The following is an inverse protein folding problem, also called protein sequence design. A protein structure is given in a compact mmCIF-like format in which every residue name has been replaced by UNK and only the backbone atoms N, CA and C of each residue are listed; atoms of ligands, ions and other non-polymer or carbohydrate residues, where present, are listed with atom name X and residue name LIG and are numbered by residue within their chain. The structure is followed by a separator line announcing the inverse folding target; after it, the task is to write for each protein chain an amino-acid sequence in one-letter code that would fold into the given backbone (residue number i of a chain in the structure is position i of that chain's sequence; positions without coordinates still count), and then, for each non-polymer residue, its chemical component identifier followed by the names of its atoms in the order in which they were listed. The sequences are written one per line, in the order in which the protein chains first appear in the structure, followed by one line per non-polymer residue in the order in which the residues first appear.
data_IF_501974875144
#
_entry.id   IF_501974875144
#
_cell.length_a   1.000
_cell.length_b   1.000
_cell.length_c   1.000
_cell.angle_alpha   90.00
_cell.angle_beta   90.00
_cell.angle_gamma   90.00
#
_symmetry.space_group_name_H-M   'P 1'
#
loop_
_entity.id
_entity.type
_entity.pdbx_description
1 polymer ?
#
# COMPACT_ATOMS: atom_id res chain seq x y z
N UNK A 1 4.54 -15.78 21.66
CA UNK A 1 4.72 -16.22 19.57
C UNK A 1 3.39 -17.24 19.54
N UNK A 2 2.30 -17.19 19.09
CA UNK A 2 1.36 -17.32 19.13
C UNK A 2 1.29 -18.12 17.78
N UNK A 3 1.87 -19.61 17.57
CA UNK A 3 1.63 -19.66 16.10
C UNK A 3 0.50 -19.12 15.17
N UNK A 4 0.59 -18.57 14.44
CA UNK A 4 -0.14 -18.16 13.23
C UNK A 4 -0.55 -19.96 12.57
N UNK A 5 -1.95 -19.83 12.34
CA UNK A 5 -2.36 -20.99 11.55
C UNK A 5 -1.62 -21.32 9.66
N UNK A 6 -0.71 -21.40 10.08
CA UNK A 6 -0.66 -21.58 8.24
C UNK A 6 -1.64 -22.45 7.54
N UNK A 7 -2.81 -21.38 7.24
CA UNK A 7 -3.75 -21.73 6.13
C UNK A 7 -3.10 -21.00 5.24
N UNK A 8 -2.84 -21.88 3.97
CA UNK A 8 -2.20 -21.35 2.50
C UNK A 8 -3.39 -20.56 2.24
N UNK A 9 -2.92 -19.15 2.57
CA UNK A 9 -3.79 -18.12 1.77
C UNK A 9 -4.32 -18.63 0.55
N UNK A 10 -5.80 -17.77 0.53
CA UNK A 10 -5.96 -18.91 -1.46
C UNK A 10 -5.50 -17.86 -2.04
N UNK A 11 -4.49 -17.88 -2.76
CA UNK A 11 -3.49 -17.46 -3.95
C UNK A 11 -5.24 -16.77 -5.00
N UNK A 12 -6.50 -17.47 -4.92
CA UNK A 12 -7.79 -17.19 -5.44
C UNK A 12 -7.91 -15.59 -4.89
N UNK A 13 -7.94 -14.99 -3.76
CA UNK A 13 -8.77 -13.94 -3.34
C UNK A 13 -7.49 -12.95 -3.68
N UNK A 14 -5.87 -12.98 -4.04
CA UNK A 14 -5.44 -11.96 -5.05
C UNK A 14 -5.79 -12.19 -6.46
N UNK A 15 -5.88 -13.20 -6.73
CA UNK A 15 -6.28 -13.36 -8.26
C UNK A 15 -7.85 -12.26 -8.66
N UNK A 16 -8.91 -12.85 -7.39
CA UNK A 16 -10.08 -12.56 -7.93
C UNK A 16 -9.73 -10.69 -7.51
N UNK A 17 -8.89 -10.24 -6.86
CA UNK A 17 -8.77 -8.79 -6.44
C UNK A 17 -7.61 -7.87 -7.51
N UNK A 18 -7.15 -8.84 -8.07
CA UNK A 18 -6.20 -8.64 -9.11
C UNK A 18 -7.06 -8.02 -10.53
N UNK A 19 -7.71 -9.26 -10.77
CA UNK A 19 -8.62 -8.96 -11.86
C UNK A 19 -9.62 -8.07 -12.29
N UNK A 20 -9.86 -7.80 -10.79
CA UNK A 20 -11.05 -6.59 -10.61
C UNK A 20 -10.22 -5.17 -10.77
N UNK A 21 -9.07 -5.29 -10.24
CA UNK A 21 -8.30 -3.99 -10.81
C UNK A 21 -7.79 -3.78 -12.30
N UNK A 22 -7.70 -4.66 -13.42
CA UNK A 22 -7.17 -4.80 -14.28
C UNK A 22 -8.57 -4.52 -15.28
N UNK A 23 -9.73 -4.79 -14.87
CA UNK A 23 -11.63 -4.68 -15.00
C UNK A 23 -11.32 -3.18 -15.59
N UNK A 24 -11.07 -2.37 -13.99
CA UNK A 24 -11.41 -0.58 -14.07
C UNK A 24 -9.97 0.08 -14.94
N UNK A 25 -8.45 -0.48 -15.41
CA UNK A 25 -7.70 0.25 -15.78
C UNK A 25 -8.80 0.78 -16.85
N UNK A 26 -9.12 1.93 -17.01
CA UNK A 26 -9.23 2.76 -18.04
C UNK A 26 -8.00 3.18 -18.83
N UNK A 27 -8.18 2.93 -20.56
CA UNK A 27 -7.38 3.63 -21.64
C UNK A 27 -6.26 2.20 -21.90
N UNK A 28 -5.59 1.38 -21.33
CA UNK A 28 -5.13 0.43 -21.32
C UNK A 28 -3.28 0.89 -21.18
N UNK A 29 -3.11 1.66 -20.24
CA UNK A 29 -1.97 2.50 -19.95
C UNK A 29 -0.63 1.31 -19.79
N UNK A 30 -0.01 0.99 -20.51
CA UNK A 30 1.39 0.24 -20.58
C UNK A 30 1.66 -0.03 -19.14
N UNK A 31 1.85 1.21 -18.80
CA UNK A 31 2.54 0.81 -17.05
C UNK A 31 2.25 0.11 -15.63
N UNK A 32 0.35 0.68 -16.34
CA UNK A 32 -0.14 -0.36 -15.30
C UNK A 32 -0.75 -1.46 -15.62
N UNK A 33 -0.29 -1.96 -16.73
CA UNK A 33 -0.66 -3.17 -17.32
C UNK A 33 1.04 -4.06 -16.91
N UNK A 34 1.92 -3.45 -17.18
CA UNK A 34 3.03 -4.06 -16.31
C UNK A 34 2.80 -4.43 -15.06
N UNK A 35 2.82 -3.78 -14.11
CA UNK A 35 2.57 -3.31 -13.02
C UNK A 35 1.53 -4.55 -12.41
N UNK A 36 -0.06 -4.91 -13.08
CA UNK A 36 -1.00 -5.89 -13.12
C UNK A 36 0.06 -7.25 -13.14
N UNK A 37 0.68 -6.82 -14.66
CA UNK A 37 1.21 -8.39 -15.43
C UNK A 37 2.20 -9.42 -13.72
N UNK A 38 3.05 -8.25 -13.24
CA UNK A 38 3.74 -8.70 -11.89
C UNK A 38 3.04 -8.58 -10.65
N UNK A 39 2.03 -8.52 -10.41
CA UNK A 39 0.76 -8.53 -9.59
C UNK A 39 0.45 -10.40 -9.64
N UNK A 40 0.40 -10.56 -10.95
CA UNK A 40 -0.20 -11.54 -11.28
C UNK A 40 0.64 -12.93 -11.22
N UNK A 41 1.39 -12.49 -11.22
CA UNK A 41 3.15 -13.64 -11.06
C UNK A 41 3.63 -13.53 -9.94
N UNK A 42 3.30 -12.82 -9.38
CA UNK A 42 3.76 -12.86 -7.80
C UNK A 42 3.18 -14.22 -7.16
N UNK A 43 4.22 -14.72 -6.07
CA UNK A 43 4.00 -15.23 -5.39
C UNK A 43 3.48 -15.26 -3.85
N UNK A 44 2.54 -14.91 -3.32
CA UNK A 44 1.84 -14.76 -2.38
C UNK A 44 1.70 -15.36 -1.23
N UNK A 45 2.78 -15.40 -0.60
CA UNK A 45 3.36 -16.41 0.57
C UNK A 45 3.72 -16.36 1.73
N UNK A 46 2.98 -16.87 2.99
CA UNK A 46 3.23 -16.59 4.49
C UNK A 46 2.60 -14.62 4.79
N UNK A 47 1.72 -14.48 3.74
CA UNK A 47 0.80 -13.31 4.62
C UNK A 47 0.05 -13.95 5.89
N UNK A 48 0.43 -12.91 7.17
CA UNK A 48 -0.18 -13.38 7.96
C UNK A 48 -1.57 -12.56 8.32
N UNK A 49 -2.23 -14.24 9.01
CA UNK A 49 -4.01 -13.63 9.31
C UNK A 49 -3.99 -12.84 10.19
N UNK A 50 -5.21 -11.66 10.53
CA UNK A 50 -4.53 -10.76 12.00
C UNK A 50 -5.92 -9.87 12.05
N UNK A 51 -6.15 -9.44 13.00
CA UNK A 51 -6.94 -8.50 12.97
C UNK A 51 -5.92 -7.33 12.61
N UNK A 52 -6.97 -6.58 11.42
CA UNK A 52 -6.22 -5.28 10.54
C UNK A 52 -7.30 -4.19 10.87
N UNK A 53 -6.79 -2.98 10.46
CA UNK A 53 -7.58 -1.99 10.28
C UNK A 53 -8.24 -2.07 9.00
N UNK A 54 -7.88 -1.99 7.99
CA UNK A 54 -8.15 -2.24 6.55
C UNK A 54 -8.25 -0.82 5.94
N UNK A 55 -7.99 0.21 6.69
CA UNK A 55 -7.76 1.46 5.47
C UNK A 55 -7.19 2.29 6.35
N UNK A 56 -5.89 2.00 7.27
CA UNK A 56 -4.93 2.55 8.05
C UNK A 56 -3.95 3.82 7.21
N UNK A 57 -4.67 4.77 7.51
CA UNK A 57 -3.87 6.38 6.64
C UNK A 57 -3.88 6.92 7.80
N UNK A 58 -2.98 8.06 7.89
CA UNK A 58 -2.84 9.13 8.92
C UNK A 58 -3.80 10.14 9.57
N UNK A 59 -5.10 9.99 8.00
CA UNK A 59 -6.26 10.67 8.32
C UNK A 59 -7.18 10.10 9.21
N UNK A 60 -6.55 8.86 9.41
CA UNK A 60 -7.87 7.92 10.18
C UNK A 60 -6.79 7.25 11.66
N UNK A 61 -5.75 8.62 12.06
CA UNK A 61 -5.02 8.09 13.27
C UNK A 61 -5.54 9.51 14.05
N UNK A 62 -5.88 9.29 15.09
CA UNK A 62 -5.96 10.65 16.14
C UNK A 62 -4.84 10.48 16.89
N UNK A 63 -4.48 11.66 17.40
CA UNK A 63 -3.93 11.48 18.68
C UNK A 63 -4.36 12.46 19.87
N UNK A 64 -4.41 11.87 20.90
CA UNK A 64 -5.20 12.71 22.64
C UNK A 64 -4.04 12.02 23.51
N UNK A 65 -3.35 13.43 23.41
CA UNK A 65 -2.46 13.06 24.38
C UNK A 65 -1.24 12.42 23.61
N UNK A 66 -1.54 11.46 25.00
CA UNK A 66 -0.18 10.17 24.76
C UNK A 66 -0.94 8.99 24.02
N UNK A 67 -2.51 9.05 23.39
CA UNK A 67 -2.75 8.01 22.99
C UNK A 67 -3.20 8.26 21.67
N UNK A 68 -3.10 6.66 21.24
CA UNK A 68 -3.40 6.92 19.47
C UNK A 68 -4.77 6.11 19.79
N UNK A 69 -5.72 7.00 18.65
CA UNK A 69 -6.97 6.22 18.16
C UNK A 69 -7.13 5.91 17.02
N UNK A 70 -7.82 4.99 16.72
CA UNK A 70 -7.81 4.59 15.60
C UNK A 70 -9.74 4.46 14.99
N UNK A 71 -9.99 4.95 13.93
CA UNK A 71 -11.27 5.22 13.34
C UNK A 71 -11.05 4.57 12.20
N UNK A 72 -11.95 4.60 12.08
CA UNK A 72 -13.22 4.58 10.32
C UNK A 72 -12.41 2.62 9.89
N UNK A 73 -12.36 1.59 10.89
CA UNK A 73 -12.62 0.62 10.76
C UNK A 73 -12.81 0.08 9.50
N UNK A 74 -12.60 -0.91 8.44
CA UNK A 74 -12.59 -1.12 7.35
C UNK A 74 -12.96 -2.52 6.86
N UNK A 75 -13.79 -3.37 6.41
CA UNK A 75 -13.25 -4.44 5.58
C UNK A 75 -12.57 -4.62 4.78
N UNK A 76 -11.94 -5.00 4.42
CA UNK A 76 -10.57 -5.39 3.03
C UNK A 76 -11.17 -6.79 2.42
N UNK A 77 -10.14 -6.77 1.43
CA UNK A 77 -10.08 -8.13 0.94
C UNK A 77 -9.50 -9.72 1.51
N UNK A 78 -8.19 -8.65 2.31
CA UNK A 78 -8.04 -9.89 3.14
C UNK A 78 -8.18 -9.37 4.90
N UNK A 79 -7.45 -10.13 5.90
CA UNK A 79 -7.49 -9.34 7.15
C UNK A 79 -6.13 -10.32 7.57
N UNK A 80 -5.39 -8.85 6.94
CA UNK A 80 -3.34 -8.72 7.67
C UNK A 80 -3.32 -7.26 7.91
N UNK A 81 -2.11 -7.10 9.07
CA UNK A 81 -1.45 -6.41 9.48
C UNK A 81 -0.74 -6.32 8.25
N UNK A 82 -0.48 -6.57 7.45
CA UNK A 82 0.46 -5.99 6.18
C UNK A 82 -0.83 -4.86 5.37
N UNK A 83 -1.35 -5.05 5.49
CA UNK A 83 -2.75 -4.56 4.38
C UNK A 83 -2.37 -2.92 5.67
N UNK A 84 -2.40 -2.59 6.73
CA UNK A 84 -2.59 -1.85 7.38
C UNK A 84 -1.24 -0.97 7.12
N UNK A 85 -0.46 -1.66 7.34
CA UNK A 85 1.29 -1.24 6.92
C UNK A 85 1.89 -0.99 5.01
N UNK A 86 0.76 -1.64 4.31
CA UNK A 86 0.21 -1.07 3.07
C UNK A 86 -0.11 0.12 2.84
N UNK A 87 -1.27 0.56 3.60
CA UNK A 87 -2.05 1.38 3.55
C UNK A 87 -1.20 3.21 4.05
N UNK A 88 -0.20 2.68 5.20
CA UNK A 88 0.29 3.81 5.79
C UNK A 88 1.41 3.99 4.74
N UNK A 89 2.31 3.02 3.88
CA UNK A 89 2.75 2.97 2.82
C UNK A 89 2.62 4.25 2.07
N UNK A 90 1.24 3.31 1.44
CA UNK A 90 0.87 4.53 0.23
C UNK A 90 0.70 5.60 0.20
N UNK A 91 0.15 5.96 2.13
CA UNK A 91 0.15 7.06 2.41
C UNK A 91 1.43 8.46 2.60
N UNK A 92 2.20 7.82 3.12
CA UNK A 92 3.48 8.35 2.76
C UNK A 92 3.67 8.30 1.83
N UNK A 93 4.04 8.23 0.78
CA UNK A 93 4.17 7.88 -0.52
C UNK A 93 3.75 8.83 -1.57
N UNK A 94 2.61 8.64 -1.30
CA UNK A 94 1.41 9.68 -1.99
C UNK A 94 1.06 11.05 -1.59
N UNK A 95 1.22 11.27 0.17
CA UNK A 95 0.62 12.24 0.90
C UNK A 95 -0.72 12.40 0.74
N UNK A 96 -1.38 11.48 0.91
CA UNK A 96 -2.38 10.97 0.32
C UNK A 96 -3.68 11.81 1.16
N UNK A 97 -3.31 11.70 3.01
CA UNK A 97 -3.84 12.19 3.97
C UNK A 97 -4.05 13.99 3.95
N UNK A 98 -2.69 14.28 3.06
CA UNK A 98 -2.67 15.54 3.10
C UNK A 98 -3.44 15.89 1.32
N UNK A 99 -3.88 15.42 0.44
CA UNK A 99 -4.04 15.69 -0.97
C UNK A 99 -4.79 16.89 -1.59
N UNK A 100 -5.87 17.12 -0.24
CA UNK A 100 -6.34 18.40 -0.48
C UNK A 100 -6.20 20.05 0.08
N UNK A 101 -4.93 19.53 0.99
CA UNK A 101 -4.04 20.62 1.74
C UNK A 101 -3.43 21.35 0.51
N UNK A 102 -2.18 20.06 0.52
CA UNK A 102 -1.11 20.71 -0.34
C UNK A 102 -1.01 19.88 -1.69
N UNK A 103 -2.16 19.76 -2.68
CA UNK A 103 -1.77 19.15 -3.82
C UNK A 103 -1.03 17.58 -3.50
N UNK A 104 -1.30 17.28 -2.47
CA UNK A 104 0.18 16.16 -2.53
C UNK A 104 1.45 16.53 -2.49
N UNK A 105 1.42 17.34 -2.06
CA UNK A 105 3.37 17.66 -2.07
C UNK A 105 3.37 17.71 -0.63
N UNK A 106 4.97 16.35 -0.59
CA UNK A 106 5.48 16.88 0.74
C UNK A 106 6.28 17.81 1.37
N UNK A 107 6.62 18.10 2.57
CA UNK A 107 7.07 18.76 3.26
C UNK A 107 7.82 18.02 3.70
N UNK A 108 9.26 18.49 4.52
CA UNK A 108 10.44 18.45 5.58
C UNK A 108 10.02 17.28 6.43
N UNK A 109 8.58 17.54 6.80
CA UNK A 109 8.18 16.73 7.90
C UNK A 109 7.61 15.26 7.86
N UNK A 110 6.75 14.96 6.56
CA UNK A 110 6.47 14.38 5.72
C UNK A 110 7.29 13.37 5.46
N UNK A 111 8.42 13.86 5.00
CA UNK A 111 9.54 13.27 4.34
C UNK A 111 10.02 12.75 5.66
N UNK A 112 10.38 13.28 6.09
CA UNK A 112 10.68 12.69 7.89
C UNK A 112 10.06 11.05 8.07
N UNK A 113 8.93 11.45 8.76
CA UNK A 113 7.92 10.54 8.69
C UNK A 113 7.65 9.40 8.35
N UNK A 114 7.82 9.37 6.53
CA UNK A 114 8.20 8.82 5.69
C UNK A 114 9.48 7.87 5.81
N UNK A 115 10.82 8.48 5.96
CA UNK A 115 11.64 7.67 5.95
C UNK A 115 12.26 7.15 7.41
N UNK A 116 11.49 7.27 8.75
CA UNK A 116 11.29 6.70 10.07
C UNK A 116 10.16 5.70 9.78
N UNK A 117 9.55 5.87 9.35
CA UNK A 117 8.54 4.55 8.77
C UNK A 117 9.02 3.21 7.93
N UNK A 118 9.69 3.83 6.97
CA UNK A 118 10.71 2.96 6.02
C UNK A 118 11.85 2.28 7.08
N UNK A 119 12.45 3.02 7.98
CA UNK A 119 13.09 2.16 8.81
C UNK A 119 12.75 1.42 9.53
N UNK A 120 11.65 1.71 9.99
CA UNK A 120 11.06 0.75 11.35
C UNK A 120 10.45 -0.58 9.93
N UNK A 121 9.97 -0.65 8.92
CA UNK A 121 9.51 -2.11 8.07
C UNK A 121 10.85 -2.59 7.68
N UNK A 122 11.99 -1.82 7.37
CA UNK A 122 13.73 -2.93 7.71
C UNK A 122 14.21 -3.41 8.55
N UNK A 123 13.75 -2.72 9.38
CA UNK A 123 14.72 -2.92 11.20
C UNK A 123 14.03 -4.59 11.72
N UNK A 124 12.50 -4.53 11.28
CA UNK A 124 11.24 -5.29 11.74
C UNK A 124 10.98 -6.53 11.25
N UNK A 125 10.80 -6.24 9.75
CA UNK A 125 10.43 -7.32 8.71
C UNK A 125 11.13 -8.48 7.35
N UNK A 126 11.28 -8.92 7.24
CA UNK A 126 12.49 -9.97 6.00
C UNK A 126 12.13 -9.48 4.94
N UNK A 127 13.12 -9.49 4.00
CA UNK A 127 13.05 -9.38 2.58
C UNK A 127 11.83 -10.01 2.25
N UNK A 128 11.66 -10.90 2.22
CA UNK A 128 9.90 -11.52 1.40
C UNK A 128 8.63 -10.72 1.99
N UNK A 129 8.71 -10.39 3.57
CA UNK A 129 7.75 -10.14 4.29
C UNK A 129 7.57 -8.31 3.94
N UNK A 130 8.91 -7.93 3.39
CA UNK A 130 8.96 -6.43 2.91
C UNK A 130 8.29 -6.35 1.22
N UNK A 131 8.66 -7.41 0.42
CA UNK A 131 8.09 -7.68 -0.88
C UNK A 131 6.83 -7.61 -0.85
N UNK A 132 5.96 -8.69 0.33
CA UNK A 132 4.34 -8.70 0.32
C UNK A 132 3.68 -7.28 0.49
N UNK A 133 4.38 -6.54 1.65
CA UNK A 133 4.05 -4.96 1.42
C UNK A 133 3.93 -4.07 0.52
N UNK A 134 5.12 -4.62 -0.18
CA UNK A 134 5.59 -3.62 -1.74
C UNK A 134 4.51 -3.95 -2.37
N UNK A 135 4.14 -5.12 -2.72
CA UNK A 135 3.51 -5.22 -3.63
C UNK A 135 1.54 -5.35 -3.09
N UNK A 136 1.11 -5.24 -1.95
CA UNK A 136 0.32 -5.01 -1.32
C UNK A 136 -0.37 -3.25 -1.73
N UNK A 137 1.42 -2.51 -1.36
CA UNK A 137 1.20 -1.17 -1.81
C UNK A 137 0.85 -0.79 -3.37
N UNK A 138 1.36 -1.56 -3.92
CA UNK A 138 1.03 -1.35 -5.48
C UNK A 138 -0.68 -1.48 -5.90
N UNK A 139 -1.33 -2.72 -5.01
CA UNK A 139 -3.16 -2.63 -5.14
C UNK A 139 -3.15 -1.39 -4.48
N UNK A 140 -2.87 -0.75 -3.69
CA UNK A 140 -3.80 0.69 -3.45
C UNK A 140 -3.25 1.54 -4.21
N UNK A 141 -1.69 1.42 -4.71
CA UNK A 141 -2.29 2.64 -5.95
C UNK A 141 -2.73 2.29 -7.04
N UNK A 142 -3.02 1.21 -7.08
CA UNK A 142 -4.32 0.72 -8.46
C UNK A 142 -5.22 1.53 -8.45
N UNK A 143 -5.73 0.76 -7.34
CA UNK A 143 -7.30 0.99 -6.97
C UNK A 143 -7.24 2.55 -6.56
N UNK A 144 -6.63 3.40 -6.27
CA UNK A 144 -6.91 4.99 -6.15
C UNK A 144 -6.72 5.72 -7.26
N UNK A 145 -5.97 4.94 -8.19
CA UNK A 145 -5.21 5.76 -9.50
C UNK A 145 -7.68 5.17 -10.28
N UNK A 146 -7.68 4.43 -10.11
CA UNK A 146 -8.91 3.83 -10.74
C UNK A 146 -10.40 5.01 -10.87
N UNK A 147 -10.24 5.73 -9.65
CA UNK A 147 -11.02 6.82 -9.31
C UNK A 147 -10.73 8.06 -9.18
N UNK A 148 -9.76 8.19 -9.21
CA UNK A 148 -8.91 9.82 -9.14
C UNK A 148 -9.47 10.40 -10.11
N UNK A 149 -9.82 11.54 -10.16
CA UNK A 149 -10.57 12.41 -11.21
C UNK A 149 -9.59 13.73 -11.12
N UNK A 150 -8.52 14.50 -10.19
CA UNK A 150 -7.80 15.21 -9.90
C UNK A 150 -6.70 14.52 -10.77
N UNK A 151 -6.34 15.29 -12.18
CA UNK A 151 -5.38 14.97 -13.20
C UNK A 151 -3.94 15.16 -12.64
N UNK A 152 -3.77 16.09 -11.83
CA UNK A 152 -2.63 16.58 -11.20
C UNK A 152 -2.19 15.49 -10.11
N UNK A 153 -3.05 15.39 -9.73
CA UNK A 153 -3.08 14.27 -8.46
C UNK A 153 -3.21 12.85 -9.03
N UNK A 154 -4.11 12.48 -10.29
CA UNK A 154 -3.52 11.04 -10.91
C UNK A 154 -2.31 11.21 -11.40
N UNK A 155 -1.39 12.03 -12.34
CA UNK A 155 0.04 11.79 -12.27
C UNK A 155 0.84 11.92 -11.70
N UNK A 156 1.01 12.57 -10.43
CA UNK A 156 1.62 12.08 -8.76
C UNK A 156 1.81 10.64 -9.18
N UNK A 157 0.42 9.85 -8.72
CA UNK A 157 0.02 8.90 -8.48
C UNK A 157 0.77 8.06 -9.18
N UNK A 158 0.94 7.97 -10.20
CA UNK A 158 1.37 7.52 -11.49
C UNK A 158 2.60 7.47 -11.51
N UNK A 159 3.37 8.37 -11.47
CA UNK A 159 4.59 8.55 -11.47
C UNK A 159 5.45 7.94 -10.10
N UNK A 160 5.39 7.99 -8.71
CA UNK A 160 4.99 7.25 -7.20
C UNK A 160 5.08 5.98 -7.33
N UNK A 161 4.14 5.49 -8.10
CA UNK A 161 3.66 3.97 -8.83
C UNK A 161 4.61 3.29 -9.55
N UNK A 162 5.20 4.09 -10.16
CA UNK A 162 6.55 3.84 -11.81
C UNK A 162 7.34 2.95 -11.01
N UNK A 163 7.97 4.88 -9.82
CA UNK A 163 9.32 4.87 -8.74
C UNK A 163 9.19 3.86 -7.92
N UNK A 164 8.04 3.31 -7.58
CA UNK A 164 7.91 2.33 -6.48
C UNK A 164 8.23 1.07 -7.15
N UNK A 165 7.91 0.82 -8.22
CA UNK A 165 7.66 -0.45 -9.33
C UNK A 165 9.40 -0.75 -9.89
N UNK A 166 9.51 0.09 -10.48
CA UNK A 166 11.43 0.27 -11.30
C UNK A 166 12.07 0.50 -9.74
N UNK A 167 11.97 0.28 -8.64
CA UNK A 167 12.81 0.09 -8.01
C UNK A 167 12.59 -1.02 -6.81
N UNK A 168 11.94 -1.94 -7.08
CA UNK A 168 10.79 -2.72 -6.47
C UNK A 168 12.04 -3.75 -5.66
N UNK A 169 12.84 -4.14 -6.02
CA UNK A 169 14.55 -5.29 -5.40
C UNK A 169 15.33 -4.29 -4.74
N UNK A 170 14.96 -3.05 -4.62
CA UNK A 170 15.94 -2.10 -4.01
C UNK A 170 15.35 -1.48 -2.58
N UNK A 171 15.63 -1.81 -1.28
CA UNK A 171 15.42 -1.79 -0.25
C UNK A 171 14.87 -0.23 0.76
N UNK A 172 16.07 0.49 -0.37
CA UNK A 172 16.42 2.11 0.10
C UNK A 172 15.98 3.05 -0.90
N UNK A 173 15.44 2.50 -1.68
CA UNK A 173 14.73 3.52 -3.15
C UNK A 173 13.17 3.14 -3.10
N UNK A 174 12.56 4.05 -1.93
CA UNK A 174 10.77 3.59 -1.77
C UNK A 174 10.26 4.56 -2.23
#
# INVERSE_FOLDING_TARGET
KKKALEKNFPKLIFEKKISELEKNIKNKDKSLIKVISSLKKFSWKNIPISISHGDLTMENILINKNDLIFIDLSKNFIDSYYLDLSKLLFDFICCWSFRFHNNGKSNIELDALKNRYINFLLENFDQNEIKNIKMLTLIDFLRVINYTKNINFLCLLKNNLKKLYDNFDNPLLW
#
